data_IF_394120372389
#
_entry.id   IF_394120372389
#
_cell.length_a   1.000
_cell.length_b   1.000
_cell.length_c   1.000
_cell.angle_alpha   90.00
_cell.angle_beta   90.00
_cell.angle_gamma   90.00
#
_symmetry.space_group_name_H-M   'P 1'
#
loop_
_entity.id
_entity.type
_entity.pdbx_description
1 polymer ?
#
# COMPACT_ATOMS: atom_id res chain seq x y z
N UNK A 1 10.20 10.46 -17.63
CA UNK A 1 10.83 9.05 -18.24
C UNK A 1 9.72 8.79 -19.25
N UNK A 2 8.25 8.70 -18.86
CA UNK A 2 7.22 8.52 -20.22
C UNK A 2 7.06 9.03 -21.38
N UNK A 3 8.01 10.83 -21.29
CA UNK A 3 8.04 11.95 -22.37
C UNK A 3 9.00 11.58 -23.10
N UNK A 4 10.16 10.56 -22.76
CA UNK A 4 11.54 10.08 -23.42
C UNK A 4 11.18 8.87 -24.70
N UNK A 5 10.22 8.32 -24.85
CA UNK A 5 9.73 7.93 -25.94
C UNK A 5 9.54 8.51 -27.06
N UNK A 6 10.34 7.79 -28.18
CA UNK A 6 10.28 8.42 -29.25
C UNK A 6 8.70 7.89 -30.30
N UNK A 7 7.67 7.36 -29.38
CA UNK A 7 6.29 7.03 -29.97
C UNK A 7 4.91 7.71 -29.07
N UNK A 8 4.41 8.44 -29.46
CA UNK A 8 3.67 9.30 -29.25
C UNK A 8 2.48 8.45 -29.00
N UNK A 9 2.02 7.36 -29.96
CA UNK A 9 0.87 6.32 -29.50
C UNK A 9 1.08 5.25 -28.28
N UNK A 10 2.66 4.85 -28.20
CA UNK A 10 3.17 4.09 -26.74
C UNK A 10 2.99 5.25 -25.60
N UNK A 11 3.53 6.20 -25.73
CA UNK A 11 3.69 7.17 -24.28
C UNK A 11 1.77 7.28 -23.95
N UNK A 12 1.01 7.43 -25.13
CA UNK A 12 -0.68 7.91 -24.58
C UNK A 12 -0.97 6.52 -24.26
N UNK A 13 -0.47 5.26 -24.65
CA UNK A 13 -0.94 4.04 -24.29
C UNK A 13 -0.86 3.63 -22.55
N UNK A 14 0.82 4.25 -22.53
CA UNK A 14 1.57 3.85 -21.06
C UNK A 14 0.96 4.82 -19.98
N UNK A 15 0.77 6.35 -20.49
CA UNK A 15 0.00 7.06 -19.81
C UNK A 15 -1.18 6.19 -19.13
N UNK A 16 -2.26 5.73 -20.42
CA UNK A 16 -3.55 5.05 -19.67
C UNK A 16 -3.75 3.85 -18.79
N UNK A 17 -2.69 3.08 -18.84
CA UNK A 17 -2.27 2.27 -18.08
C UNK A 17 -1.81 2.65 -16.86
N UNK A 18 -1.04 3.34 -16.34
CA UNK A 18 -0.67 4.23 -15.26
C UNK A 18 -1.54 5.02 -14.40
N UNK A 19 -2.38 5.59 -15.35
CA UNK A 19 -3.84 6.27 -14.70
C UNK A 19 -4.62 4.85 -13.84
N UNK A 20 -4.87 4.13 -14.98
CA UNK A 20 -5.97 3.04 -14.61
C UNK A 20 -5.48 2.46 -13.29
N UNK A 21 -3.90 2.00 -13.26
CA UNK A 21 -3.33 1.23 -11.75
C UNK A 21 -3.20 2.19 -10.63
N UNK A 22 -3.73 3.70 -10.79
CA UNK A 22 -3.57 4.64 -9.85
C UNK A 22 -5.38 4.10 -8.83
N UNK A 23 -5.99 4.26 -10.35
CA UNK A 23 -7.47 4.16 -9.75
C UNK A 23 -7.95 3.07 -9.33
N UNK A 24 -6.93 1.89 -9.17
CA UNK A 24 -7.04 0.50 -8.79
C UNK A 24 -6.85 0.89 -7.50
N UNK A 25 -5.65 1.02 -7.08
CA UNK A 25 -4.95 0.67 -6.37
C UNK A 25 -5.63 1.95 -4.56
N UNK A 26 -6.17 3.08 -5.18
CA UNK A 26 -7.17 3.94 -4.83
C UNK A 26 -8.92 3.34 -3.88
N UNK A 27 -9.14 2.63 -4.78
CA UNK A 27 -10.53 1.77 -4.69
C UNK A 27 -9.86 0.43 -3.78
N UNK A 28 -9.09 0.08 -3.92
CA UNK A 28 -8.36 -1.44 -3.25
C UNK A 28 -7.83 -0.56 -1.47
N UNK A 29 -7.54 0.67 -1.41
CA UNK A 29 -7.41 1.14 -0.16
C UNK A 29 -8.23 2.00 0.58
N UNK A 30 -9.38 2.42 0.14
CA UNK A 30 -10.99 2.39 0.19
C UNK A 30 -11.61 1.24 0.67
N UNK A 31 -11.57 0.36 0.05
CA UNK A 31 -12.22 -1.47 0.26
C UNK A 31 -11.61 -1.37 2.00
N UNK A 32 -10.45 -1.37 1.66
CA UNK A 32 -9.34 -1.89 3.01
C UNK A 32 -10.03 -1.43 4.09
N UNK A 33 -9.82 0.20 3.78
CA UNK A 33 -10.50 1.09 5.01
C UNK A 33 -11.55 0.57 5.53
N UNK A 34 -12.84 0.44 4.85
CA UNK A 34 -14.16 -0.21 5.44
C UNK A 34 -14.10 -1.60 5.89
N UNK A 35 -13.23 -2.09 5.69
CA UNK A 35 -13.26 -3.74 5.93
C UNK A 35 -12.31 -3.05 7.29
N UNK A 36 -11.60 -2.27 7.78
CA UNK A 36 -10.82 -2.43 8.91
C UNK A 36 -12.09 -1.57 9.65
N UNK A 37 -13.06 -0.57 9.33
CA UNK A 37 -13.84 -0.11 9.94
C UNK A 37 -15.23 -1.01 10.92
N UNK A 38 -15.39 -1.69 9.43
CA UNK A 38 -16.40 -2.80 10.24
C UNK A 38 -15.83 -3.91 11.08
N UNK A 39 -14.67 -4.10 10.58
CA UNK A 39 -13.79 -5.02 11.77
C UNK A 39 -13.66 -4.07 13.45
N UNK A 40 -13.07 -3.22 13.76
CA UNK A 40 -13.37 -2.45 14.82
C UNK A 40 -13.92 -1.52 15.05
N UNK A 41 -15.40 -1.71 14.52
CA UNK A 41 -16.46 -0.83 14.78
C UNK A 41 -17.20 -1.42 15.87
N UNK A 42 -16.92 -2.85 16.00
CA UNK A 42 -17.51 -3.45 17.79
C UNK A 42 -17.12 -3.99 18.59
N UNK A 43 -15.25 -3.27 18.30
CA UNK A 43 -13.93 -4.28 19.31
C UNK A 43 -13.84 -2.52 19.43
N UNK A 44 -14.19 -2.25 20.33
CA UNK A 44 -13.32 -0.79 21.43
C UNK A 44 -12.02 -0.50 21.50
N UNK A 45 -11.14 -0.33 20.57
CA UNK A 45 -9.44 -0.33 20.52
C UNK A 45 -8.63 -0.19 21.27
N UNK A 46 -9.40 0.52 22.58
CA UNK A 46 -8.53 1.32 23.25
C UNK A 46 -8.26 0.23 24.54
N UNK A 47 -9.11 -1.13 24.29
CA UNK A 47 -9.42 -1.90 25.70
C UNK A 47 -8.08 -2.90 25.75
N UNK A 48 -7.72 -3.31 24.87
CA UNK A 48 -6.46 -4.28 24.27
C UNK A 48 -5.09 -3.54 24.34
N UNK A 49 -4.78 -2.78 24.83
CA UNK A 49 -3.79 -1.98 25.24
C UNK A 49 -2.54 -2.82 25.79
N UNK A 50 -3.38 -4.32 25.80
CA UNK A 50 -1.96 -5.79 26.76
C UNK A 50 -1.68 -6.29 26.04
N UNK A 51 -2.40 -6.33 24.78
CA UNK A 51 -1.83 -7.63 23.77
C UNK A 51 -1.17 -7.23 22.42
N UNK A 52 -1.02 -6.38 21.56
CA UNK A 52 -0.72 -5.16 20.54
C UNK A 52 0.33 -4.25 20.86
N UNK A 53 0.38 -3.76 21.83
CA UNK A 53 1.86 -2.54 21.51
C UNK A 53 1.43 -1.37 20.60
N UNK A 54 0.07 -1.75 20.14
CA UNK A 54 0.07 -0.17 19.10
C UNK A 54 -0.42 1.26 19.95
N UNK A 55 0.22 1.72 19.86
CA UNK A 55 0.30 3.30 19.80
C UNK A 55 -0.13 4.47 18.79
N UNK A 56 -0.40 4.05 17.60
CA UNK A 56 -0.47 5.12 16.64
C UNK A 56 -1.26 4.15 15.57
N UNK A 57 -2.31 4.61 15.19
CA UNK A 57 -3.19 4.58 13.97
C UNK A 57 -2.49 3.87 12.66
N UNK A 58 -1.45 4.53 12.30
CA UNK A 58 -0.47 3.99 11.25
C UNK A 58 -0.50 2.23 11.49
N UNK A 59 -0.49 1.88 12.50
CA UNK A 59 0.02 0.66 12.51
C UNK A 59 -0.99 -0.60 12.29
N UNK A 60 -2.18 -0.33 12.11
CA UNK A 60 -3.85 -0.90 12.55
C UNK A 60 -3.30 -1.52 11.14
N UNK A 61 -3.41 -1.22 9.93
CA UNK A 61 -3.07 -1.84 8.73
C UNK A 61 -2.09 -3.44 8.93
N UNK A 62 -1.00 -2.99 9.47
CA UNK A 62 0.10 -3.96 9.29
C UNK A 62 -0.50 -5.32 10.18
N UNK A 63 -1.01 -4.70 11.16
CA UNK A 63 -1.30 -5.80 12.96
C UNK A 63 -2.82 -6.81 12.09
N UNK A 64 -4.06 -6.16 11.67
CA UNK A 64 -4.40 -6.62 11.18
C UNK A 64 -4.22 -7.56 9.87
N UNK A 65 -3.52 -7.35 8.95
CA UNK A 65 -2.82 -8.25 7.97
C UNK A 65 -1.89 -9.43 8.48
N UNK A 66 -0.96 -9.04 9.18
CA UNK A 66 -0.46 -10.27 10.28
C UNK A 66 -1.36 -11.18 11.22
N UNK A 67 -2.02 -11.11 11.50
CA UNK A 67 -3.78 -11.72 12.29
C UNK A 67 -4.48 -12.00 11.21
N UNK A 68 -4.53 -11.69 10.33
CA UNK A 68 -6.36 -12.64 9.49
C UNK A 68 -5.35 -13.57 8.45
N UNK A 69 -4.62 -13.08 7.95
CA UNK A 69 -3.71 -14.16 7.09
C UNK A 69 -2.99 -15.36 7.82
N UNK A 70 -2.94 -15.01 9.12
CA UNK A 70 -1.99 -16.13 9.94
C UNK A 70 -2.50 -17.68 9.31
N UNK A 71 -3.48 -17.79 8.95
CA UNK A 71 -3.65 -19.32 8.42
C UNK A 71 -3.18 -19.54 6.97
N UNK A 72 -2.25 -18.51 6.27
CA UNK A 72 -1.97 -18.91 5.15
C UNK A 72 -0.63 -18.86 5.19
N UNK A 73 0.47 -19.82 5.53
CA UNK A 73 1.80 -19.81 5.63
C UNK A 73 2.16 -19.18 4.12
N UNK A 74 3.05 -17.46 4.47
CA UNK A 74 3.52 -16.92 3.19
C UNK A 74 2.65 -16.18 2.55
N UNK A 75 1.79 -16.10 2.66
CA UNK A 75 1.05 -14.76 1.98
C UNK A 75 1.22 -13.13 2.69
N UNK A 76 0.97 -13.40 4.24
CA UNK A 76 1.09 -12.04 4.93
C UNK A 76 2.77 -11.54 4.19
N UNK A 77 3.69 -12.48 4.21
CA UNK A 77 5.17 -12.01 3.66
C UNK A 77 5.45 -11.32 2.34
N UNK A 78 4.74 -11.76 1.29
CA UNK A 78 3.86 -11.14 -0.08
C UNK A 78 3.62 -10.05 0.47
N UNK A 79 2.24 -9.55 0.86
CA UNK A 79 1.81 -8.43 1.57
C UNK A 79 3.13 -7.55 1.94
N UNK A 80 3.67 -7.85 3.03
CA UNK A 80 4.86 -6.75 3.49
C UNK A 80 5.78 -6.80 2.36
N UNK A 81 6.46 -7.65 1.66
CA UNK A 81 7.53 -7.39 0.66
C UNK A 81 6.93 -6.44 -0.44
N UNK A 82 5.69 -6.23 -0.84
CA UNK A 82 5.01 -6.03 -1.77
C UNK A 82 5.09 -4.09 -1.55
N UNK A 83 4.25 -4.17 -0.12
CA UNK A 83 4.54 -2.80 0.34
C UNK A 83 5.56 -2.47 0.67
N UNK A 84 7.00 -2.92 1.35
CA UNK A 84 8.11 -2.46 1.32
C UNK A 84 8.60 -1.84 -0.36
N UNK A 85 8.32 -2.97 -1.22
CA UNK A 85 9.20 -2.66 -2.59
C UNK A 85 8.45 -1.56 -2.89
N UNK A 86 6.93 -1.52 -2.54
CA UNK A 86 6.07 0.15 -3.55
C UNK A 86 6.69 1.02 -3.11
N UNK A 87 7.14 1.55 -1.71
CA UNK A 87 7.91 2.12 -0.72
C UNK A 87 9.05 2.67 -1.10
N UNK A 88 9.84 1.80 -1.39
CA UNK A 88 11.53 2.00 -1.53
C UNK A 88 11.28 2.15 -3.48
N UNK A 89 10.93 2.27 -4.31
CA UNK A 89 10.08 2.22 -5.45
C UNK A 89 10.11 3.87 -5.47
N UNK A 90 9.75 4.37 -4.77
CA UNK A 90 9.17 5.81 -4.27
C UNK A 90 10.15 7.00 -4.03
N UNK A 91 11.06 6.49 -2.76
CA UNK A 91 12.30 6.83 -2.40
C UNK A 91 13.31 6.90 -3.10
N UNK A 92 13.43 5.77 -4.03
CA UNK A 92 14.60 5.45 -4.93
C UNK A 92 14.17 6.50 -6.20
N UNK A 93 13.22 6.86 -6.83
CA UNK A 93 12.72 7.76 -7.80
C UNK A 93 12.95 9.43 -6.94
N UNK A 94 12.87 9.27 -5.46
CA UNK A 94 13.47 10.83 -5.23
C UNK A 94 14.50 11.04 -4.78
N UNK A 95 15.80 9.91 -4.39
CA UNK A 95 16.53 10.02 -4.58
C UNK A 95 17.20 10.54 -5.58
N UNK A 96 17.00 9.42 -6.70
CA UNK A 96 17.14 9.62 -7.92
C UNK A 96 17.15 11.45 -8.72
N UNK A 97 16.16 12.18 -8.18
CA UNK A 97 15.60 13.10 -8.49
C UNK A 97 16.72 14.48 -7.30
N UNK A 98 16.73 14.02 -6.33
CA UNK A 98 17.83 15.18 -5.15
C UNK A 98 19.11 14.74 -5.62
N UNK A 99 19.59 13.60 -6.28
CA UNK A 99 21.18 13.73 -6.55
C UNK A 99 21.15 14.27 -7.99
N UNK A 100 20.35 15.17 -8.62
CA UNK A 100 20.22 15.09 -10.05
C UNK A 100 20.41 16.47 -9.87
N UNK A 101 20.05 17.75 -8.54
CA UNK A 101 20.32 18.80 -8.07
C UNK A 101 21.49 18.68 -7.52
#
# INVERSE_FOLDING_TARGET
RILSMSDVKRAKSVLRLSSLQQILLFAICLLCGIVLYGIYHDCYPVLKKKYSGLTKHDQMIPAYIVNKFSNIPGMTGLCIAGIFSASLSTISSALNCASTI
#
